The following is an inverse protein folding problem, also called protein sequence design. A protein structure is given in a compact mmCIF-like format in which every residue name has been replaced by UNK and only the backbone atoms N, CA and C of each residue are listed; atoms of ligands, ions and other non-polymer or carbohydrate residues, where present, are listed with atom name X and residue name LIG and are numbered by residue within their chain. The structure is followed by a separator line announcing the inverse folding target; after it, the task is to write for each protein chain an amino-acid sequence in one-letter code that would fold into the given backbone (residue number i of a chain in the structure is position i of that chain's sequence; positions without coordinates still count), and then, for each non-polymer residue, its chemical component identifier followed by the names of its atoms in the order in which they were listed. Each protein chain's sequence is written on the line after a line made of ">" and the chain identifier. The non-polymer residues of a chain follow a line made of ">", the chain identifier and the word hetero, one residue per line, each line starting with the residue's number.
data_IF_672787271512
#
_entry.id   IF_672787271512
#
_cell.length_a   1.000
_cell.length_b   1.000
_cell.length_c   1.000
_cell.angle_alpha   90.00
_cell.angle_beta   90.00
_cell.angle_gamma   90.00
#
_symmetry.space_group_name_H-M   'P 1'
#
loop_
_entity.id
_entity.type
_entity.pdbx_description
1 polymer ?
#
# COMPACT_ATOMS: atom_id res chain seq x y z
N UNK A 1 25.15 -12.21 8.67
CA UNK A 1 25.15 -13.35 8.02
C UNK A 1 25.45 -15.01 8.54
N UNK A 2 24.36 -15.49 8.30
CA UNK A 2 24.09 -17.00 9.18
C UNK A 2 24.64 -17.75 8.79
N UNK A 3 24.80 -19.04 9.29
CA UNK A 3 25.52 -20.46 9.03
C UNK A 3 24.20 -20.47 7.29
N UNK A 4 25.39 -20.95 6.61
CA UNK A 4 24.94 -21.70 5.13
C UNK A 4 25.22 -20.15 4.19
N UNK A 5 25.68 -19.17 4.10
CA UNK A 5 25.96 -17.87 3.57
C UNK A 5 27.30 -17.69 2.84
N UNK A 6 28.13 -18.75 3.10
CA UNK A 6 29.52 -18.34 3.00
C UNK A 6 29.89 -18.17 1.92
N UNK A 7 29.42 -19.26 0.71
CA UNK A 7 29.37 -18.59 -1.02
C UNK A 7 28.22 -17.82 -1.50
N UNK A 8 27.57 -16.68 -0.64
CA UNK A 8 26.73 -16.05 -1.03
C UNK A 8 27.47 -14.32 -1.24
N UNK A 9 28.01 -13.72 -2.56
CA UNK A 9 27.81 -12.46 -2.49
C UNK A 9 26.62 -12.00 -3.04
N UNK A 10 26.38 -10.82 -1.59
CA UNK A 10 25.26 -9.96 -1.51
C UNK A 10 25.51 -8.81 -3.23
N UNK A 11 24.66 -8.73 -3.59
CA UNK A 11 24.45 -7.87 -4.54
C UNK A 11 23.72 -6.02 -3.55
N UNK A 12 24.91 -4.93 -3.61
CA UNK A 12 24.64 -4.07 -3.44
C UNK A 12 23.69 -3.31 -4.41
N UNK A 13 22.45 -2.89 -3.76
CA UNK A 13 21.84 -1.75 -4.88
C UNK A 13 21.36 -0.32 -4.50
N UNK A 14 22.16 0.75 -4.79
CA UNK A 14 21.86 1.67 -4.47
C UNK A 14 20.42 2.38 -5.30
N UNK A 15 20.01 3.63 -4.37
CA UNK A 15 18.88 3.71 -5.15
C UNK A 15 18.39 4.89 -4.31
N UNK A 16 17.59 6.07 -4.86
CA UNK A 16 17.75 7.23 -4.32
C UNK A 16 15.79 7.03 -4.86
N UNK A 17 15.35 7.25 -3.34
CA UNK A 17 13.73 7.38 -2.74
C UNK A 17 12.85 8.44 -3.43
N UNK A 18 12.04 8.53 -4.63
CA UNK A 18 11.09 9.02 -5.13
C UNK A 18 10.53 8.95 -6.58
N UNK A 19 10.14 10.06 -7.08
CA UNK A 19 9.22 9.89 -8.71
C UNK A 19 9.42 11.20 -9.34
N UNK A 20 9.21 10.88 -10.81
CA UNK A 20 9.34 12.25 -11.63
C UNK A 20 7.85 12.94 -11.46
N UNK A 21 8.14 14.50 -11.32
CA UNK A 21 6.56 14.91 -11.07
C UNK A 21 5.56 14.84 -12.38
N UNK A 22 6.37 14.87 -13.90
CA UNK A 22 5.79 14.55 -14.99
C UNK A 22 6.63 13.28 -15.87
N UNK A 23 6.02 12.50 -16.18
CA UNK A 23 5.85 11.08 -16.60
C UNK A 23 5.52 10.51 -17.62
N UNK A 24 4.75 11.61 -18.54
CA UNK A 24 4.56 11.47 -19.81
C UNK A 24 4.58 13.33 -20.27
N UNK A 25 6.09 13.38 -20.88
CA UNK A 25 6.30 14.70 -21.67
C UNK A 25 6.69 14.55 -23.05
N UNK A 26 5.67 15.42 -23.61
CA UNK A 26 5.47 15.36 -25.52
C UNK A 26 5.56 13.43 -25.36
N UNK A 27 5.85 13.32 -26.65
CA UNK A 27 5.98 12.09 -27.44
C UNK A 27 6.63 10.94 -26.34
N UNK A 28 7.14 11.01 -24.75
CA UNK A 28 7.83 10.32 -24.43
C UNK A 28 6.98 9.84 -22.96
N UNK A 29 6.98 8.52 -22.83
CA UNK A 29 6.37 7.97 -21.21
C UNK A 29 7.38 7.37 -20.60
N UNK A 30 7.93 7.77 -19.14
CA UNK A 30 8.53 6.85 -18.29
C UNK A 30 7.53 5.71 -17.69
N UNK A 31 7.97 4.55 -17.57
CA UNK A 31 7.42 3.56 -17.07
C UNK A 31 8.44 2.78 -16.37
N UNK A 32 7.86 2.35 -14.98
CA UNK A 32 8.86 1.74 -13.86
C UNK A 32 9.86 2.50 -13.15
N UNK A 33 11.29 1.88 -13.48
CA UNK A 33 12.23 2.41 -12.53
C UNK A 33 12.48 3.64 -13.49
N UNK A 34 11.96 4.18 -14.50
CA UNK A 34 12.80 5.33 -15.20
C UNK A 34 11.24 6.43 -14.77
N UNK A 35 10.21 6.46 -14.24
CA UNK A 35 8.96 7.27 -13.64
C UNK A 35 9.71 7.19 -12.41
N UNK A 36 9.83 6.47 -11.40
CA UNK A 36 10.16 6.89 -10.15
C UNK A 36 10.33 5.30 -9.14
N UNK A 37 10.66 5.47 -8.23
CA UNK A 37 10.95 4.07 -7.34
C UNK A 37 10.72 4.49 -5.58
N UNK A 38 9.94 3.76 -5.16
CA UNK A 38 10.13 3.60 -3.86
C UNK A 38 10.94 2.56 -3.37
N UNK A 39 10.59 1.99 -1.91
CA UNK A 39 11.56 1.18 -1.64
C UNK A 39 10.36 -0.27 -1.36
N UNK A 40 10.74 -1.39 -1.65
CA UNK A 40 10.03 -2.23 -1.76
C UNK A 40 9.26 -3.22 -0.18
N UNK A 41 8.58 -2.06 0.20
CA UNK A 41 8.12 -2.65 1.59
C UNK A 41 6.78 -3.29 1.48
N UNK A 42 6.01 -2.43 0.29
CA UNK A 42 4.99 -3.04 0.14
C UNK A 42 4.45 -3.67 -1.41
N UNK A 43 5.80 -3.97 -2.13
CA UNK A 43 5.79 -4.58 -3.24
C UNK A 43 5.26 -3.75 -4.59
N UNK A 44 5.08 -2.34 -4.16
CA UNK A 44 4.60 -1.83 -5.10
C UNK A 44 4.86 -1.10 -6.44
N UNK A 45 6.37 -1.60 -6.89
CA UNK A 45 6.89 -1.29 -8.00
C UNK A 45 6.54 -1.94 -9.31
N UNK A 46 5.71 -3.02 -9.42
CA UNK A 46 5.38 -4.10 -10.26
C UNK A 46 3.91 -3.02 -10.19
N UNK A 47 3.00 -3.35 -9.68
CA UNK A 47 1.51 -2.45 -9.36
C UNK A 47 1.85 -0.90 -9.92
N UNK A 48 2.44 -0.06 -10.04
CA UNK A 48 2.83 1.08 -9.99
C UNK A 48 3.03 1.13 -11.94
N UNK A 49 3.70 0.08 -12.27
CA UNK A 49 3.87 -0.07 -13.63
C UNK A 49 2.54 -0.66 -14.88
N UNK A 50 1.83 -1.65 -13.62
CA UNK A 50 0.48 -2.46 -14.54
C UNK A 50 -0.37 -1.02 -14.84
N UNK A 51 -0.50 -0.45 -13.68
CA UNK A 51 -1.31 1.34 -13.42
C UNK A 51 -0.50 2.47 -14.57
N UNK A 52 0.82 2.66 -14.86
CA UNK A 52 0.73 3.29 -15.94
C UNK A 52 0.97 2.67 -17.40
N UNK A 53 1.01 1.71 -17.49
CA UNK A 53 0.62 0.39 -18.52
C UNK A 53 -1.19 0.80 -19.07
N UNK A 54 -1.63 0.74 -18.13
CA UNK A 54 -3.47 0.56 -18.70
C UNK A 54 -3.70 2.21 -18.45
N UNK A 55 -3.18 3.19 -18.07
CA UNK A 55 -3.38 4.54 -18.00
C UNK A 55 -2.97 4.85 -19.68
N UNK A 56 -1.73 4.66 -20.02
CA UNK A 56 -1.19 5.10 -21.24
C UNK A 56 -2.29 3.97 -22.60
N UNK A 57 -2.55 2.89 -22.39
CA UNK A 57 -3.54 2.52 -23.24
C UNK A 57 -4.97 2.81 -23.22
N UNK A 58 -5.43 3.30 -21.76
CA UNK A 58 -6.85 3.95 -22.24
C UNK A 58 -6.53 5.21 -22.78
N UNK A 59 -5.81 5.99 -22.20
CA UNK A 59 -5.40 7.31 -22.31
C UNK A 59 -4.76 7.60 -23.71
N UNK A 60 -4.33 6.77 -24.70
CA UNK A 60 -3.65 6.67 -25.91
C UNK A 60 -3.86 7.42 -27.22
N UNK A 61 -3.21 8.46 -27.41
CA UNK A 61 -3.20 9.88 -28.53
C UNK A 61 -3.71 9.20 -29.21
N UNK A 62 -5.10 8.66 -30.03
CA UNK A 62 -5.61 8.01 -31.29
C UNK A 62 -5.43 9.49 -32.67
N UNK A 63 -6.11 10.34 -31.80
CA UNK A 63 -6.22 11.65 -32.37
C UNK A 63 -6.06 13.22 -31.87
N UNK A 64 -5.72 14.06 -32.14
CA UNK A 64 -5.37 15.31 -31.32
C UNK A 64 -4.25 15.91 -30.24
N UNK A 65 -4.29 16.53 -30.01
CA UNK A 65 -2.59 17.27 -29.15
C UNK A 65 -2.46 16.19 -27.95
N UNK A 66 -1.56 15.35 -28.22
CA UNK A 66 -0.83 14.65 -26.72
C UNK A 66 -0.87 15.30 -25.57
N UNK A 67 -0.84 16.45 -25.33
CA UNK A 67 -1.13 17.06 -24.28
C UNK A 67 -1.49 17.03 -23.16
N UNK A 68 -3.05 16.49 -23.87
CA UNK A 68 -4.40 16.76 -23.43
C UNK A 68 -4.32 14.99 -22.15
N UNK A 69 -3.83 13.86 -22.91
CA UNK A 69 -3.69 12.59 -22.00
C UNK A 69 -2.70 12.82 -21.13
N UNK A 70 -1.74 13.53 -21.93
CA UNK A 70 -0.61 13.27 -21.02
C UNK A 70 -0.37 14.08 -19.80
N UNK A 71 -1.39 15.33 -19.38
CA UNK A 71 -1.57 16.32 -18.40
C UNK A 71 -2.46 15.47 -17.35
N UNK A 72 -3.69 14.59 -17.96
CA UNK A 72 -4.18 13.72 -16.91
C UNK A 72 -3.34 12.85 -16.44
N UNK A 73 -2.58 12.30 -17.52
CA UNK A 73 -1.83 10.96 -17.03
C UNK A 73 -1.01 11.43 -15.56
N UNK A 74 -0.51 12.73 -15.74
CA UNK A 74 0.82 13.11 -15.05
C UNK A 74 -0.25 12.96 -13.87
N UNK A 75 -1.34 13.97 -13.68
CA UNK A 75 -1.94 14.29 -12.40
C UNK A 75 -2.15 13.25 -11.44
N UNK A 76 -2.66 11.84 -12.16
CA UNK A 76 -3.27 10.86 -11.79
C UNK A 76 -1.83 9.51 -11.45
N UNK A 77 -0.47 9.67 -12.08
CA UNK A 77 -0.03 9.18 -11.52
C UNK A 77 1.23 9.78 -10.22
N UNK A 78 0.78 11.00 -10.28
CA UNK A 78 1.85 11.30 -9.03
C UNK A 78 0.94 11.19 -7.92
N UNK A 79 -0.23 11.54 -7.50
CA UNK A 79 -1.28 11.16 -7.08
C UNK A 79 -1.28 9.95 -6.29
N UNK A 80 -1.35 9.20 -7.30
CA UNK A 80 -0.83 7.28 -7.09
C UNK A 80 0.34 7.36 -5.98
N UNK A 81 1.41 7.75 -7.07
CA UNK A 81 2.75 8.19 -5.87
C UNK A 81 2.60 8.70 -4.28
N UNK A 82 1.87 9.90 -4.64
CA UNK A 82 1.76 10.57 -2.96
C UNK A 82 1.01 9.35 -2.29
N UNK A 83 -0.04 8.74 -2.63
CA UNK A 83 -0.70 7.71 -1.82
C UNK A 83 0.20 6.69 -1.07
N UNK A 84 0.72 6.22 -2.08
CA UNK A 84 1.73 5.05 -1.99
C UNK A 84 3.03 5.64 -0.59
N UNK A 85 3.41 7.01 -0.75
CA UNK A 85 4.13 7.57 0.22
C UNK A 85 3.75 7.96 1.38
N UNK A 86 2.25 7.95 1.63
CA UNK A 86 1.84 8.17 2.78
C UNK A 86 1.51 6.28 3.26
N UNK A 87 0.97 5.56 2.53
CA UNK A 87 0.87 4.20 3.01
C UNK A 87 2.31 3.92 3.56
N UNK A 88 3.58 4.04 2.68
CA UNK A 88 4.88 3.53 3.19
C UNK A 88 4.99 3.97 4.83
N UNK A 89 4.96 5.30 4.76
CA UNK A 89 5.53 6.56 6.09
C UNK A 89 4.37 5.84 6.80
N UNK A 90 3.41 5.78 6.95
CA UNK A 90 2.09 5.04 8.28
C UNK A 90 2.80 3.88 8.76
N UNK A 91 3.51 2.73 8.20
CA UNK A 91 4.88 1.76 8.98
C UNK A 91 5.89 2.05 9.81
N UNK A 92 6.33 3.05 9.38
CA UNK A 92 7.34 4.17 10.20
C UNK A 92 6.62 5.24 11.02
N UNK A 93 6.09 5.93 11.27
CA UNK A 93 5.87 6.81 12.02
C UNK A 93 4.90 6.73 12.83
N UNK A 94 4.39 4.94 13.41
CA UNK A 94 3.77 4.60 14.39
C UNK A 94 4.46 3.57 14.98
N UNK A 95 6.10 3.21 14.64
CA UNK A 95 6.96 2.78 15.02
C UNK A 95 6.94 3.25 16.53
N UNK A 96 6.92 2.67 17.91
CA UNK A 96 7.30 2.37 19.13
C UNK A 96 8.76 2.39 19.51
N UNK A 97 9.73 2.42 18.39
CA UNK A 97 11.03 1.65 18.56
C UNK A 97 11.44 3.13 19.16
N UNK A 98 12.74 3.17 19.93
CA UNK A 98 13.51 4.25 20.38
C UNK A 98 14.63 4.81 19.64
N UNK A 99 15.04 3.72 18.62
CA UNK A 99 16.64 4.03 18.48
C UNK A 99 16.29 5.15 17.62
N UNK A 100 17.87 5.91 17.06
CA UNK A 100 17.70 7.12 16.54
C UNK A 100 16.79 7.39 14.95
N UNK A 101 17.02 6.28 14.38
CA UNK A 101 16.34 5.60 12.72
C UNK A 101 14.54 5.80 13.02
N UNK A 102 14.16 5.50 14.30
CA UNK A 102 13.29 5.31 14.66
C UNK A 102 12.08 5.99 14.94
N UNK A 103 12.89 7.04 15.86
CA UNK A 103 12.63 8.56 16.17
C UNK A 103 12.61 9.92 15.36
N UNK A 104 13.21 9.60 14.26
CA UNK A 104 13.34 10.43 13.19
C UNK A 104 12.03 10.00 12.23
N UNK A 105 11.64 8.43 12.35
CA UNK A 105 10.45 8.35 11.46
C UNK A 105 9.29 8.64 11.98
N UNK A 106 9.10 9.01 13.61
CA UNK A 106 8.01 9.34 14.27
C UNK A 106 8.25 11.10 14.06
N UNK A 107 8.78 11.70 14.02
CA UNK A 107 8.80 13.26 14.03
C UNK A 107 7.53 13.84 13.00
N UNK A 108 6.90 14.42 13.90
CA UNK A 108 5.64 15.15 12.72
C UNK A 108 6.11 15.82 11.60
N UNK A 109 7.89 16.52 11.71
CA UNK A 109 8.07 17.24 10.82
C UNK A 109 8.48 16.22 9.75
N UNK A 110 8.13 14.84 9.46
CA UNK A 110 8.92 13.84 8.84
C UNK A 110 7.27 13.13 7.86
N UNK A 111 6.41 13.68 8.64
CA UNK A 111 4.80 13.15 7.93
C UNK A 111 4.09 13.98 7.21
N UNK A 112 3.79 13.53 5.84
CA UNK A 112 3.10 14.46 5.37
C UNK A 112 1.50 14.87 6.00
N UNK A 113 1.75 15.91 5.65
CA UNK A 113 0.37 16.67 5.90
C UNK A 113 -0.66 15.74 5.47
N UNK A 114 -1.28 15.31 4.62
CA UNK A 114 -2.14 13.87 4.23
C UNK A 114 -2.54 12.71 5.17
N UNK A 115 -1.41 12.56 5.57
CA UNK A 115 -1.01 11.55 6.54
C UNK A 115 -1.09 11.92 7.84
N UNK A 116 -0.68 12.95 8.36
CA UNK A 116 -1.01 13.57 9.46
C UNK A 116 -2.71 14.14 9.81
N UNK A 117 -3.06 14.27 8.98
CA UNK A 117 -4.70 14.44 9.15
C UNK A 117 -5.64 13.84 9.03
N UNK A 118 -5.39 12.34 8.40
CA UNK A 118 -5.63 11.10 8.10
C UNK A 118 -5.71 10.40 9.84
N UNK A 119 -4.26 10.32 10.56
CA UNK A 119 -3.98 10.13 11.80
C UNK A 119 -4.73 10.93 12.81
N UNK A 120 -5.07 12.17 12.80
CA UNK A 120 -5.88 12.71 13.82
C UNK A 120 -7.30 12.47 13.92
N UNK A 121 -7.70 12.59 12.65
CA UNK A 121 -9.31 11.71 12.23
C UNK A 121 -8.90 10.23 12.64
N UNK A 122 -8.01 9.35 12.46
CA UNK A 122 -8.51 7.94 12.62
C UNK A 122 -8.40 7.76 14.57
N UNK A 123 -8.04 8.68 15.35
CA UNK A 123 -7.44 8.44 16.29
C UNK A 123 -9.03 8.46 16.96
N UNK A 124 -10.57 8.91 16.09
CA UNK A 124 -11.87 8.86 16.58
C UNK A 124 -12.55 7.71 15.85
N UNK A 125 -12.31 7.41 14.76
CA UNK A 125 -12.95 6.44 14.14
C UNK A 125 -12.09 5.93 12.82
N UNK A 126 -12.54 4.52 12.46
CA UNK A 126 -11.94 3.50 11.88
C UNK A 126 -11.50 4.29 10.07
N UNK A 127 -10.23 4.13 9.59
CA UNK A 127 -10.07 4.39 8.31
C UNK A 127 -11.33 3.52 7.67
N UNK A 128 -11.62 4.04 6.52
CA UNK A 128 -13.65 4.49 5.86
C UNK A 128 -13.04 4.42 4.25
N UNK A 129 -13.93 4.07 3.41
CA UNK A 129 -13.85 3.85 2.53
C UNK A 129 -13.66 5.67 1.55
N UNK A 130 -14.31 6.26 2.90
CA UNK A 130 -14.35 8.11 1.60
C UNK A 130 -13.17 8.87 2.46
N UNK A 131 -12.64 8.05 2.65
CA UNK A 131 -11.44 8.62 2.90
C UNK A 131 -10.34 8.88 1.75
N UNK A 132 -10.24 8.29 0.81
CA UNK A 132 -9.61 8.07 -0.31
C UNK A 132 -10.42 8.13 -1.39
N UNK A 133 -9.48 8.59 -2.49
CA UNK A 133 -10.57 8.73 -3.89
C UNK A 133 -9.86 6.93 -4.66
N UNK A 134 -10.77 6.28 -4.83
CA UNK A 134 -10.53 4.91 -5.09
C UNK A 134 -9.37 4.79 -6.61
N UNK A 135 -9.82 5.31 -6.83
CA UNK A 135 -8.94 5.38 -8.56
C UNK A 135 -7.86 6.01 -8.13
N UNK A 136 -7.33 6.49 -7.44
CA UNK A 136 -5.78 6.91 -6.93
C UNK A 136 -5.10 6.19 -6.04
N UNK A 137 -5.92 5.52 -5.77
CA UNK A 137 -5.40 4.14 -4.62
C UNK A 137 -4.84 3.42 -4.97
N UNK A 138 -3.25 2.93 -4.78
CA UNK A 138 -3.43 1.27 -4.78
C UNK A 138 -3.37 0.27 -3.26
N UNK A 139 -3.88 0.92 -2.44
CA UNK A 139 -4.40 -0.25 -1.42
C UNK A 139 -5.68 0.55 -1.01
N UNK A 140 -6.57 -0.19 -0.73
CA UNK A 140 -8.05 -0.14 0.06
C UNK A 140 -7.61 0.22 1.48
N UNK A 141 -9.20 1.37 2.02
CA UNK A 141 -9.06 1.73 2.88
C UNK A 141 -8.90 0.07 4.48
N UNK A 142 -8.94 -0.67 4.39
CA UNK A 142 -8.70 -1.80 4.77
C UNK A 142 -7.58 -2.22 5.23
N UNK A 143 -6.53 -2.11 4.25
CA UNK A 143 -5.16 -2.39 4.00
C UNK A 143 -4.68 -1.28 5.23
N UNK A 144 -5.05 -0.28 5.57
CA UNK A 144 -4.67 0.81 6.17
C UNK A 144 -5.05 0.20 7.59
N UNK A 145 -6.31 -0.02 7.54
CA UNK A 145 -6.72 -1.06 9.20
C UNK A 145 -5.93 -2.05 9.71
N UNK A 146 -5.02 -2.55 8.64
CA UNK A 146 -4.46 -3.92 8.82
C UNK A 146 -2.97 -3.25 9.65
N UNK A 147 -2.72 -2.14 9.19
CA UNK A 147 -0.95 -1.57 9.28
C UNK A 147 -1.55 -0.81 10.69
N UNK A 148 -2.58 -0.06 10.76
CA UNK A 148 -2.56 0.76 11.99
C UNK A 148 -2.77 0.32 13.18
N UNK A 149 -3.60 -0.99 13.16
CA UNK A 149 -4.28 -1.75 14.61
C UNK A 149 -3.44 -2.75 14.57
N UNK A 150 -2.49 -2.94 13.32
CA UNK A 150 -1.16 -4.27 13.25
C UNK A 150 0.12 -3.71 14.54
N UNK A 151 0.47 -2.30 14.33
CA UNK A 151 1.21 -1.52 15.10
C UNK A 151 0.65 -0.99 16.05
N UNK A 152 -0.91 -0.98 16.77
CA UNK A 152 -0.88 -0.90 18.00
C UNK A 152 -1.65 0.45 18.10
N UNK A 153 -1.62 1.15 16.68
CA UNK A 153 -2.50 2.37 17.15
C UNK A 153 -3.51 2.45 17.66
N UNK A 154 -3.92 3.88 18.73
CA UNK A 154 -5.57 3.71 19.56
C UNK A 154 -6.48 4.59 18.57
N UNK A 155 -7.06 3.77 18.43
CA UNK A 155 -8.64 4.52 17.97
C UNK A 155 -9.55 4.53 19.26
N UNK A 156 -10.40 5.44 19.45
CA UNK A 156 -11.28 5.27 21.21
C UNK A 156 -12.71 5.78 20.70
N UNK A 157 -12.95 5.05 20.51
CA UNK A 157 -14.67 4.76 19.92
C UNK A 157 -15.47 4.69 21.37
N UNK A 158 -14.84 4.75 22.89
CA UNK A 158 -15.36 4.62 23.80
C UNK A 158 -16.79 5.38 23.66
N UNK A 159 -16.47 6.81 24.04
CA UNK A 159 -17.61 7.84 24.16
C UNK A 159 -18.74 7.69 23.34
N UNK A 160 -18.57 7.17 21.87
CA UNK A 160 -19.71 6.25 21.08
C UNK A 160 -20.16 5.21 21.32
N UNK A 161 -19.73 4.75 22.01
CA UNK A 161 -20.15 3.28 22.32
C UNK A 161 -21.94 2.78 21.86
N UNK A 162 -22.54 3.46 22.64
CA UNK A 162 -23.96 3.53 22.51
C UNK A 162 -24.14 3.44 20.74
N UNK A 163 -23.92 3.97 19.77
CA UNK A 163 -24.22 4.47 18.77
C UNK A 163 -23.82 2.94 17.81
N UNK A 164 -23.22 1.83 18.64
CA UNK A 164 -22.89 0.46 18.15
C UNK A 164 -23.53 -0.60 18.59
N UNK A 165 -24.97 -0.62 18.89
CA UNK A 165 -25.87 -1.46 19.59
C UNK A 165 -25.60 -3.22 18.77
N UNK A 166 -25.25 -3.58 17.85
CA UNK A 166 -25.43 -4.22 16.88
C UNK A 166 -24.12 -5.40 16.99
N UNK A 167 -23.66 -5.75 18.52
CA UNK A 167 -22.44 -6.43 18.96
C UNK A 167 -22.73 -7.87 19.23
N UNK A 168 -24.10 -8.43 19.10
CA UNK A 168 -24.77 -9.62 18.82
C UNK A 168 -24.28 -9.99 17.21
N UNK A 169 -24.44 -9.17 16.63
CA UNK A 169 -24.05 -9.55 14.97
C UNK A 169 -22.87 -9.20 14.70
N UNK A 170 -21.51 -8.67 15.22
CA UNK A 170 -20.43 -8.62 15.32
C UNK A 170 -20.03 -9.76 15.72
N UNK A 171 -20.26 -10.21 16.76
CA UNK A 171 -19.57 -11.70 17.24
C UNK A 171 -20.08 -13.04 16.34
N UNK A 172 -21.39 -12.67 15.57
CA UNK A 172 -21.49 -13.78 14.74
C UNK A 172 -20.95 -13.67 13.42
N UNK A 173 -20.14 -12.85 12.95
CA UNK A 173 -19.59 -12.07 12.04
C UNK A 173 -18.14 -12.89 12.25
N UNK A 174 -17.66 -11.85 13.43
CA UNK A 174 -16.34 -12.74 13.77
C UNK A 174 -16.60 -14.53 14.37
N UNK A 175 -17.34 -15.14 14.91
CA UNK A 175 -17.57 -16.52 14.76
C UNK A 175 -17.30 -17.55 13.27
N UNK A 176 -17.91 -16.61 12.24
CA UNK A 176 -18.31 -17.04 10.71
C UNK A 176 -16.81 -17.12 10.10
N UNK A 177 -15.93 -15.63 10.43
CA UNK A 177 -14.28 -15.95 9.95
C UNK A 177 -13.21 -16.68 10.46
N UNK A 178 -13.54 -17.03 11.58
CA UNK A 178 -12.76 -18.19 12.62
C UNK A 178 -12.99 -19.74 12.23
N UNK A 179 -14.50 -19.40 11.88
CA UNK A 179 -14.53 -20.93 11.13
C UNK A 179 -14.57 -21.31 9.69
N UNK A 180 -14.36 -20.20 9.04
CA UNK A 180 -13.75 -20.17 7.66
C UNK A 180 -12.40 -20.54 7.66
N UNK A 181 -11.90 -19.43 8.67
CA UNK A 181 -9.83 -20.03 8.94
C UNK A 181 -9.43 -21.33 8.62
N UNK A 182 -10.49 -21.98 9.81
CA UNK A 182 -10.32 -23.50 10.43
C UNK A 182 -10.18 -24.43 9.52
N UNK A 183 -11.82 -24.40 9.06
CA UNK A 183 -11.59 -24.84 7.45
C UNK A 183 -10.84 -25.03 6.33
N UNK A 184 -10.33 -23.85 6.08
CA UNK A 184 -9.50 -23.04 4.67
C UNK A 184 -7.87 -24.09 5.12
N UNK A 185 -7.40 -24.19 6.33
CA UNK A 185 -6.33 -24.64 6.93
C UNK A 185 -6.62 -26.39 6.33
N UNK A 186 -7.83 -27.22 6.93
CA UNK A 186 -7.84 -28.90 6.60
C UNK A 186 -7.89 -28.83 5.08
N UNK A 187 -8.78 -27.84 4.15
CA UNK A 187 -8.73 -27.66 3.23
C UNK A 187 -8.08 -27.85 1.75
N UNK A 188 -7.49 -26.80 1.94
CA UNK A 188 -6.54 -26.04 1.40
C UNK A 188 -4.97 -27.07 1.46
N UNK A 189 -4.50 -27.34 0.16
CA UNK A 189 -3.09 -27.96 0.31
C UNK A 189 -1.96 -26.71 0.90
N UNK A 190 -0.66 -27.32 1.08
CA UNK A 190 0.43 -26.54 1.42
C UNK A 190 0.79 -26.18 0.10
N UNK A 191 1.33 -24.55 0.37
CA UNK A 191 1.97 -23.98 -1.06
C UNK A 191 2.73 -25.05 -1.92
N UNK A 192 3.87 -25.35 -1.12
CA UNK A 192 4.49 -26.43 -2.07
C UNK A 192 3.82 -27.21 -2.38
N UNK A 193 2.80 -27.85 -1.52
CA UNK A 193 2.09 -29.16 -2.46
C UNK A 193 1.75 -28.39 -3.66
N UNK A 194 0.71 -27.83 -3.79
CA UNK A 194 0.30 -26.66 -4.87
C UNK A 194 1.15 -26.78 -6.14
N UNK A 195 2.49 -25.74 -5.31
CA UNK A 195 3.00 -25.67 -6.98
C UNK A 195 4.13 -27.37 -7.49
N UNK A 196 4.59 -28.04 -6.71
CA UNK A 196 4.20 -29.41 -7.50
C UNK A 196 3.47 -30.19 -8.37
N UNK A 197 2.16 -29.81 -7.58
CA UNK A 197 0.95 -29.97 -8.46
C UNK A 197 0.94 -29.49 -9.99
N UNK A 198 0.71 -28.19 -9.82
CA UNK A 198 1.01 -27.44 -10.81
C UNK A 198 1.95 -27.69 -11.75
N UNK A 199 3.42 -27.69 -11.39
CA UNK A 199 4.31 -28.23 -12.42
C UNK A 199 4.21 -29.75 -12.93
N UNK A 200 3.52 -30.70 -12.15
CA UNK A 200 3.45 -31.83 -12.95
C UNK A 200 2.01 -32.03 -13.94
N UNK A 201 1.22 -30.98 -13.71
CA UNK A 201 0.01 -31.04 -14.62
C UNK A 201 0.38 -30.22 -16.12
N UNK A 202 1.53 -29.42 -16.05
CA UNK A 202 2.29 -29.14 -17.14
C UNK A 202 1.79 -30.28 -18.89
#
# INVERSE_FOLDING_TARGET
>A
MGPGMQDITPRRILFEPGYRERQWVKNCVAVGLSGGFLEPLESTGVLVIEAAIGMIAEMFPHNGPVDAPARRFNELIAARYDNIVNFLKLHYCLSQRSEPFWRDNTDPASIPDRLADLLDQWRHRPPGRFDFTLDLESFAFFNYQYILYGMEFRTDLAPSRSDFPNVGAAEKTFARIRNFGERATLDLPSHRALIQQINRAG
#
